data_IF_015051982794
#
_entry.id   IF_015051982794
#
_cell.length_a   1.000
_cell.length_b   1.000
_cell.length_c   1.000
_cell.angle_alpha   90.00
_cell.angle_beta   90.00
_cell.angle_gamma   90.00
#
_symmetry.space_group_name_H-M   'P 1'
#
loop_
_entity.id
_entity.type
_entity.pdbx_description
1 polymer ?
#
# COMPACT_ATOMS: atom_id res chain seq x y z
N UNK A 1 -12.97 15.78 -18.52
CA UNK A 1 -12.04 14.96 -20.01
C UNK A 1 -11.00 14.29 -19.19
N UNK A 2 -11.21 12.80 -19.58
CA UNK A 2 -10.35 11.65 -19.18
C UNK A 2 -8.87 11.95 -19.30
N UNK A 3 -8.23 12.09 -17.74
CA UNK A 3 -6.50 12.19 -18.43
C UNK A 3 -6.26 11.29 -19.48
N UNK A 4 -5.61 11.44 -20.23
CA UNK A 4 -4.89 10.46 -20.83
C UNK A 4 -3.39 10.07 -19.99
N UNK A 5 -4.07 8.53 -20.04
CA UNK A 5 -2.44 7.57 -19.33
C UNK A 5 -1.53 7.69 -19.65
N UNK A 6 -0.18 8.34 -19.30
CA UNK A 6 0.88 8.41 -19.90
C UNK A 6 1.97 8.13 -18.46
N UNK A 7 2.49 7.03 -18.54
CA UNK A 7 3.44 6.33 -17.49
C UNK A 7 4.84 7.07 -17.91
N UNK A 8 5.63 6.72 -17.15
CA UNK A 8 7.09 6.75 -17.24
C UNK A 8 7.47 5.81 -16.02
N UNK A 9 9.36 5.58 -16.60
CA UNK A 9 9.95 4.89 -15.00
C UNK A 9 10.76 5.99 -14.58
N UNK A 10 10.73 5.96 -13.34
CA UNK A 10 11.40 6.71 -12.39
C UNK A 10 12.49 6.20 -11.65
N UNK A 11 14.04 6.05 -11.40
CA UNK A 11 14.96 5.58 -11.13
C UNK A 11 15.63 6.66 -10.63
N UNK A 12 15.61 6.67 -9.04
CA UNK A 12 16.88 7.40 -8.22
C UNK A 12 17.54 6.33 -8.16
N UNK A 13 19.10 7.15 -8.38
CA UNK A 13 20.60 6.77 -8.64
C UNK A 13 20.98 7.87 -7.32
N UNK A 14 21.89 6.61 -6.56
CA UNK A 14 23.17 6.94 -6.37
C UNK A 14 24.66 6.10 -5.89
N UNK A 15 25.78 6.26 -6.50
CA UNK A 15 26.42 5.36 -6.69
C UNK A 15 25.71 4.10 -6.93
N UNK A 16 25.48 3.69 -7.80
CA UNK A 16 25.23 2.54 -8.80
C UNK A 16 25.67 2.23 -9.92
N UNK A 17 26.57 3.10 -10.57
CA UNK A 17 26.58 2.74 -11.97
C UNK A 17 27.28 1.27 -12.28
N UNK A 18 27.70 0.42 -11.72
CA UNK A 18 27.56 -0.66 -12.01
C UNK A 18 26.31 -1.72 -12.61
N UNK A 19 25.45 -0.98 -11.66
CA UNK A 19 23.98 -1.72 -11.76
C UNK A 19 22.95 -1.42 -12.82
N UNK A 20 23.16 -0.01 -12.69
CA UNK A 20 21.99 1.08 -13.93
C UNK A 20 21.92 0.70 -14.69
N UNK A 21 23.00 0.29 -15.26
CA UNK A 21 23.06 -0.39 -17.46
C UNK A 21 21.84 -1.46 -17.58
N UNK A 22 22.62 -2.52 -16.12
CA UNK A 22 21.97 -3.88 -16.23
C UNK A 22 20.24 -3.62 -15.81
N UNK A 23 19.71 -2.76 -15.11
CA UNK A 23 18.03 -2.06 -14.89
C UNK A 23 17.96 -1.79 -16.09
N UNK A 24 18.47 -0.93 -16.92
CA UNK A 24 17.88 0.16 -17.79
C UNK A 24 17.47 -1.30 -19.42
N UNK A 25 18.85 -1.81 -19.41
CA UNK A 25 18.98 -3.45 -20.35
C UNK A 25 17.49 -3.86 -19.87
N UNK A 26 16.76 -4.33 -19.11
CA UNK A 26 16.27 -5.54 -18.53
C UNK A 26 14.53 -4.30 -18.55
N UNK A 27 14.52 -3.09 -18.11
CA UNK A 27 13.51 -1.86 -18.87
C UNK A 27 13.26 -1.97 -20.61
N UNK A 28 14.09 -1.83 -20.97
CA UNK A 28 13.96 -2.03 -22.66
C UNK A 28 12.88 -2.39 -23.30
N UNK A 29 12.88 -3.41 -22.86
CA UNK A 29 11.79 -4.61 -23.60
C UNK A 29 10.11 -3.72 -22.95
N UNK A 30 10.01 -3.31 -22.12
CA UNK A 30 8.65 -2.09 -21.98
C UNK A 30 8.32 -0.99 -23.14
N UNK A 31 9.80 -0.64 -23.35
CA UNK A 31 9.44 0.88 -24.23
C UNK A 31 8.63 2.13 -23.62
N UNK A 32 9.05 1.83 -22.59
CA UNK A 32 8.49 3.24 -21.78
C UNK A 32 10.17 4.09 -21.66
N UNK A 33 9.57 5.62 -21.54
CA UNK A 33 10.86 6.71 -21.21
C UNK A 33 10.85 6.45 -19.97
N UNK A 34 12.18 6.56 -19.87
CA UNK A 34 13.29 6.37 -18.40
C UNK A 34 13.58 7.80 -18.00
N UNK A 35 13.34 8.43 -16.80
CA UNK A 35 13.98 9.21 -16.31
C UNK A 35 14.77 8.60 -15.13
N UNK A 36 16.03 8.88 -15.33
CA UNK A 36 17.02 8.81 -14.13
C UNK A 36 17.06 9.36 -13.63
N UNK A 37 17.38 10.20 -11.99
CA UNK A 37 17.63 11.19 -11.44
C UNK A 37 18.95 10.67 -10.56
N UNK A 38 20.32 11.15 -11.01
CA UNK A 38 21.01 11.05 -10.30
C UNK A 38 21.20 12.14 -9.04
N UNK A 39 21.36 11.38 -7.71
CA UNK A 39 21.00 11.88 -6.70
C UNK A 39 22.72 12.64 -5.78
N UNK A 40 23.44 13.17 -6.99
CA UNK A 40 24.95 13.87 -6.28
C UNK A 40 26.20 12.49 -6.20
N UNK A 41 25.87 11.59 -7.14
CA UNK A 41 26.55 10.18 -7.25
C UNK A 41 27.86 11.16 -7.64
N UNK A 42 29.23 10.16 -7.38
CA UNK A 42 30.75 9.79 -7.29
C UNK A 42 31.00 9.98 -8.88
N UNK A 43 31.88 10.81 -9.48
CA UNK A 43 32.46 10.58 -10.77
C UNK A 43 32.46 9.44 -11.88
N UNK A 44 32.66 8.05 -10.95
CA UNK A 44 32.59 7.19 -11.91
C UNK A 44 30.73 6.69 -11.84
N UNK A 45 30.26 7.13 -11.54
CA UNK A 45 28.74 6.66 -11.56
C UNK A 45 28.21 7.79 -12.22
N UNK A 46 28.70 9.18 -12.01
CA UNK A 46 28.31 10.27 -13.40
C UNK A 46 28.49 10.18 -14.51
N UNK A 47 29.77 9.42 -14.77
CA UNK A 47 30.68 9.30 -16.22
C UNK A 47 29.41 8.26 -16.79
N UNK A 48 29.15 7.14 -16.18
CA UNK A 48 28.58 6.34 -16.75
C UNK A 48 26.71 6.73 -17.15
N UNK A 49 26.36 7.12 -15.76
CA UNK A 49 25.12 8.06 -16.18
C UNK A 49 24.83 8.81 -17.51
N UNK A 50 25.75 9.56 -17.82
CA UNK A 50 26.05 10.45 -19.03
C UNK A 50 26.55 9.77 -20.66
N UNK A 51 27.35 8.60 -20.18
CA UNK A 51 27.19 7.63 -21.43
C UNK A 51 25.93 6.98 -21.58
N UNK A 52 25.06 6.58 -20.51
CA UNK A 52 24.17 5.40 -21.05
C UNK A 52 22.90 6.42 -21.68
N UNK A 53 23.13 7.54 -20.83
CA UNK A 53 22.49 8.64 -21.54
C UNK A 53 22.35 9.29 -23.17
N UNK A 54 23.41 9.34 -23.53
CA UNK A 54 23.93 9.40 -24.80
C UNK A 54 23.99 8.05 -25.62
N UNK A 55 23.63 7.17 -25.47
CA UNK A 55 23.45 6.07 -26.15
C UNK A 55 21.96 5.90 -25.84
N UNK A 56 21.22 6.08 -25.11
CA UNK A 56 19.80 5.23 -24.98
C UNK A 56 18.72 6.76 -24.81
N UNK A 57 17.92 6.84 -26.17
CA UNK A 57 17.30 8.24 -26.31
C UNK A 57 15.96 8.57 -25.73
N UNK A 58 15.59 7.21 -25.42
CA UNK A 58 14.66 7.16 -24.08
C UNK A 58 14.90 7.42 -22.52
N UNK A 59 16.22 7.51 -22.47
CA UNK A 59 16.30 8.06 -21.31
C UNK A 59 16.83 9.09 -20.62
N UNK A 60 16.28 10.15 -20.13
CA UNK A 60 16.70 11.35 -19.63
C UNK A 60 17.53 11.43 -18.43
N UNK A 61 17.96 12.44 -18.28
CA UNK A 61 19.22 12.20 -16.97
C UNK A 61 19.00 13.66 -16.82
N UNK A 62 18.80 13.85 -15.11
CA UNK A 62 18.30 14.84 -14.39
C UNK A 62 19.32 14.98 -13.24
N UNK A 63 19.72 15.96 -12.98
CA UNK A 63 21.16 16.15 -11.93
C UNK A 63 20.86 16.97 -10.79
N UNK A 64 20.59 16.48 -9.60
CA UNK A 64 21.58 16.98 -8.11
C UNK A 64 22.35 17.53 -8.36
N UNK A 65 23.17 18.43 -7.42
CA UNK A 65 24.35 19.12 -7.27
C UNK A 65 24.94 18.29 -6.39
N UNK A 66 24.20 17.55 -5.63
CA UNK A 66 24.45 17.16 -4.47
C UNK A 66 23.75 15.95 -3.82
N UNK A 67 24.05 15.24 -2.80
CA UNK A 67 23.31 13.73 -2.08
C UNK A 67 22.28 14.51 -1.39
N UNK A 68 20.68 14.34 -1.87
CA UNK A 68 19.54 14.96 -0.76
C UNK A 68 19.02 14.25 -0.84
N UNK A 69 18.81 12.47 -0.69
CA UNK A 69 18.66 11.40 -0.10
C UNK A 69 17.39 10.89 -1.37
N UNK A 70 17.40 9.75 -1.13
CA UNK A 70 16.08 8.96 -2.39
C UNK A 70 14.76 9.51 -2.49
N UNK A 71 14.11 10.20 -1.56
CA UNK A 71 13.25 11.13 -1.43
C UNK A 71 12.84 12.52 -2.00
N UNK A 72 14.03 13.03 -2.25
CA UNK A 72 14.35 14.24 -2.69
C UNK A 72 14.50 13.75 -4.45
N UNK A 73 15.19 12.78 -4.50
CA UNK A 73 15.58 12.62 -5.70
C UNK A 73 13.68 11.88 -6.41
N UNK A 74 13.37 11.39 -5.36
CA UNK A 74 11.98 10.87 -6.11
C UNK A 74 11.18 12.44 -6.80
N UNK A 75 10.81 13.15 -6.09
CA UNK A 75 9.93 14.27 -5.68
C UNK A 75 10.90 15.09 -6.81
N UNK A 76 11.87 15.25 -7.18
CA UNK A 76 12.56 15.63 -8.27
C UNK A 76 12.21 15.33 -9.60
N UNK A 77 12.26 13.89 -9.99
CA UNK A 77 12.23 13.24 -10.75
C UNK A 77 10.28 13.08 -11.26
N UNK A 78 9.68 13.44 -10.22
CA UNK A 78 8.11 13.90 -10.34
C UNK A 78 7.55 14.63 -10.76
N UNK A 79 8.77 15.86 -10.62
CA UNK A 79 8.51 17.60 -11.50
C UNK A 79 8.89 17.40 -12.56
N UNK A 80 9.89 16.51 -12.50
CA UNK A 80 10.14 16.25 -14.29
C UNK A 80 9.00 16.20 -14.86
N UNK A 81 8.37 14.53 -14.74
CA UNK A 81 7.64 13.76 -14.71
C UNK A 81 6.48 14.89 -15.61
N UNK A 82 5.79 15.67 -14.35
CA UNK A 82 4.91 16.89 -14.29
C UNK A 82 4.79 17.59 -15.69
N UNK A 83 6.69 18.25 -15.84
CA UNK A 83 6.80 19.51 -16.87
C UNK A 83 7.00 18.48 -18.15
N UNK A 84 7.29 16.91 -17.96
CA UNK A 84 7.10 16.71 -19.28
C UNK A 84 5.55 16.14 -20.00
N UNK A 85 4.86 16.10 -19.35
CA UNK A 85 2.99 15.69 -19.41
C UNK A 85 2.90 14.23 -18.61
N UNK A 86 4.03 13.65 -18.65
CA UNK A 86 3.57 12.10 -17.42
C UNK A 86 2.81 11.75 -16.49
N UNK A 87 2.35 11.39 -16.09
CA UNK A 87 0.78 10.82 -15.79
C UNK A 87 1.03 10.27 -13.69
N UNK A 88 1.81 9.24 -14.92
CA UNK A 88 2.24 7.82 -13.60
C UNK A 88 3.59 7.98 -13.63
N UNK A 89 4.09 7.87 -12.67
CA UNK A 89 5.78 7.52 -12.78
C UNK A 89 5.92 5.90 -11.89
N UNK A 90 6.49 5.02 -12.48
CA UNK A 90 7.14 3.91 -11.75
C UNK A 90 8.28 4.26 -11.18
N UNK A 91 8.38 3.70 -9.97
CA UNK A 91 9.24 3.84 -9.46
C UNK A 91 10.19 2.83 -9.32
N UNK A 92 11.86 2.20 -9.93
CA UNK A 92 12.19 1.12 -9.34
C UNK A 92 13.53 1.68 -9.25
N UNK A 93 14.23 0.99 -8.07
CA UNK A 93 15.35 0.53 -7.39
C UNK A 93 16.07 0.90 -8.64
N UNK A 94 17.86 1.52 -8.32
CA UNK A 94 18.81 1.36 -9.34
C UNK A 94 19.44 0.14 -8.91
N UNK A 95 19.51 -0.41 -7.78
CA UNK A 95 19.47 -1.75 -7.36
C UNK A 95 19.73 -2.98 -7.86
N UNK A 96 18.90 -2.77 -8.40
CA UNK A 96 18.03 -4.02 -9.50
C UNK A 96 17.71 -5.24 -8.71
N UNK A 97 16.86 -5.06 -7.68
CA UNK A 97 16.37 -6.15 -6.73
C UNK A 97 14.56 -6.23 -7.04
N UNK A 98 14.26 -5.52 -7.72
CA UNK A 98 12.54 -5.49 -8.29
C UNK A 98 12.89 -6.36 -9.18
N UNK A 99 11.26 -6.70 -9.16
CA UNK A 99 11.19 -7.73 -10.36
C UNK A 99 9.98 -7.04 -11.08
N UNK A 100 11.02 -6.78 -11.74
CA UNK A 100 10.75 -5.25 -13.05
C UNK A 100 9.36 -5.91 -14.18
N UNK A 101 9.62 -7.32 -14.10
CA UNK A 101 8.80 -8.45 -15.11
C UNK A 101 6.74 -8.11 -14.87
N UNK A 102 6.81 -7.53 -13.43
CA UNK A 102 5.34 -7.00 -13.09
C UNK A 102 4.99 -5.56 -13.04
N UNK A 103 5.97 -4.36 -13.82
CA UNK A 103 5.61 -3.41 -14.22
C UNK A 103 4.05 -3.32 -15.12
N UNK A 104 3.51 -4.72 -16.00
CA UNK A 104 2.67 -4.27 -16.66
C UNK A 104 1.38 -4.53 -15.90
N UNK A 105 1.62 -5.43 -14.89
CA UNK A 105 0.40 -5.47 -14.14
C UNK A 105 0.13 -4.37 -12.64
N UNK A 106 1.50 -3.61 -12.56
CA UNK A 106 1.57 -2.56 -11.83
C UNK A 106 0.73 -1.16 -12.50
N UNK A 107 1.32 -1.15 -13.72
CA UNK A 107 0.42 -0.02 -14.49
C UNK A 107 -0.90 -0.25 -15.14
N UNK A 108 -1.23 -1.61 -15.06
CA UNK A 108 -2.66 -1.77 -15.72
C UNK A 108 -3.57 -1.98 -14.10
N UNK A 109 -3.13 -1.55 -12.95
CA UNK A 109 -3.62 -0.92 -11.78
C UNK A 109 -3.98 0.29 -11.43
N UNK A 110 -2.87 0.80 -12.21
CA UNK A 110 -2.94 2.44 -12.48
C UNK A 110 -3.70 3.12 -13.08
N UNK A 111 -3.63 2.43 -13.96
CA UNK A 111 -4.46 3.02 -15.30
C UNK A 111 -6.33 2.70 -14.84
N UNK A 112 -6.47 1.40 -14.11
CA UNK A 112 -7.60 1.39 -13.86
C UNK A 112 -8.36 2.24 -12.28
N UNK A 113 -7.00 2.55 -11.65
CA UNK A 113 -6.88 3.33 -10.46
C UNK A 113 -6.13 4.73 -10.24
N UNK A 114 -6.03 5.72 -11.48
CA UNK A 114 -5.65 6.56 -11.51
C UNK A 114 -5.04 7.41 -10.81
N UNK A 115 -5.90 8.17 -9.78
CA UNK A 115 -5.55 8.94 -8.49
C UNK A 115 -4.93 7.82 -7.49
N UNK A 116 -4.67 6.51 -7.41
CA UNK A 116 -4.13 5.42 -6.24
C UNK A 116 -2.70 5.55 -6.15
N UNK A 117 -1.74 5.48 -5.34
CA UNK A 117 -0.46 4.95 -4.87
C UNK A 117 -0.55 3.43 -5.19
N UNK A 118 -0.19 2.77 -6.17
CA UNK A 118 -0.26 1.65 -6.45
C UNK A 118 1.56 1.08 -5.99
N UNK A 119 1.36 -0.12 -5.11
CA UNK A 119 2.65 -0.48 -4.70
C UNK A 119 2.72 -2.04 -4.75
N UNK A 120 4.19 -1.99 -4.90
CA UNK A 120 4.32 -3.59 -4.73
C UNK A 120 4.05 -4.15 -2.70
N UNK A 121 4.18 -4.95 -3.27
CA UNK A 121 3.89 -6.26 -1.48
C UNK A 121 4.83 -7.08 -2.18
N UNK A 122 5.55 -6.91 -1.15
CA UNK A 122 6.97 -7.85 -1.29
C UNK A 122 6.65 -9.12 -0.66
N UNK A 123 6.71 -10.19 -1.64
CA UNK A 123 6.98 -11.70 -1.08
C UNK A 123 8.29 -11.86 -1.05
N UNK A 124 8.38 -12.46 0.79
CA UNK A 124 10.00 -12.73 0.87
C UNK A 124 10.00 -14.63 0.84
N UNK A 125 10.96 -14.59 0.27
CA UNK A 125 11.53 -16.36 0.34
C UNK A 125 12.53 -16.08 1.71
N UNK A 126 12.80 -17.19 2.03
CA UNK A 126 14.00 -17.67 3.26
C UNK A 126 14.89 -17.34 3.30
N UNK A 127 15.70 -16.41 2.46
CA UNK A 127 16.74 -15.48 2.39
C UNK A 127 16.61 -14.05 3.55
N UNK A 128 15.74 -13.69 3.52
CA UNK A 128 15.98 -12.81 4.56
C UNK A 128 16.36 -12.73 6.06
N UNK A 129 16.96 -11.37 6.28
CA UNK A 129 17.52 -11.71 7.55
C UNK A 129 16.07 -11.44 8.20
N UNK A 130 15.58 -12.43 9.56
CA UNK A 130 14.82 -12.17 10.80
C UNK A 130 14.54 -10.63 11.22
N UNK A 131 15.99 -10.10 11.81
CA UNK A 131 15.85 -8.24 11.80
C UNK A 131 15.21 -7.64 10.67
N UNK A 132 15.31 -8.07 9.45
CA UNK A 132 14.73 -6.83 8.86
C UNK A 132 13.48 -7.21 8.33
N UNK A 133 12.59 -8.15 8.74
CA UNK A 133 11.22 -8.63 8.73
C UNK A 133 10.59 -7.78 10.25
N UNK A 134 11.40 -8.02 11.54
CA UNK A 134 11.26 -7.66 12.73
C UNK A 134 11.16 -6.18 12.37
N UNK A 135 11.86 -5.15 11.82
CA UNK A 135 11.62 -4.06 11.69
C UNK A 135 10.80 -3.39 10.76
N UNK A 136 10.51 -4.27 9.60
CA UNK A 136 9.25 -4.33 8.93
C UNK A 136 8.09 -3.93 9.58
N UNK A 137 7.90 -5.17 10.38
CA UNK A 137 6.04 -5.52 11.32
C UNK A 137 6.55 -4.31 12.10
N UNK A 138 7.65 -3.99 13.24
CA UNK A 138 7.36 -2.85 13.85
C UNK A 138 6.58 -1.21 12.82
N UNK A 139 7.13 -1.33 11.80
CA UNK A 139 6.82 0.07 10.68
C UNK A 139 5.13 -0.53 10.53
N UNK A 140 5.02 -1.52 9.89
CA UNK A 140 3.47 -1.77 9.62
C UNK A 140 2.45 -1.59 10.55
N UNK A 141 2.90 -1.77 12.39
CA UNK A 141 2.00 -1.42 13.14
C UNK A 141 1.87 0.12 13.75
N UNK A 142 3.16 0.99 13.21
CA UNK A 142 2.61 2.09 12.91
C UNK A 142 2.14 2.50 12.12
N UNK A 143 2.06 2.32 10.63
CA UNK A 143 1.05 2.35 10.16
C UNK A 143 0.15 2.09 9.98
N UNK A 144 -0.29 1.22 10.72
CA UNK A 144 -1.91 1.35 10.73
C UNK A 144 -2.69 2.07 12.09
N UNK A 145 -1.57 2.44 13.32
CA UNK A 145 -2.18 3.48 14.18
C UNK A 145 -2.26 4.79 13.31
N UNK A 146 -1.21 5.10 12.80
CA UNK A 146 -1.11 6.06 12.52
C UNK A 146 -2.18 6.66 10.60
N UNK A 147 -2.74 5.04 10.33
CA UNK A 147 -3.77 5.42 9.55
C UNK A 147 -5.50 5.43 10.09
N UNK A 148 -5.00 4.50 11.22
CA UNK A 148 -6.57 4.22 11.88
C UNK A 148 -6.59 2.83 10.79
N UNK A 149 -6.07 1.71 10.42
CA UNK A 149 -6.64 0.92 9.10
C UNK A 149 -5.41 0.26 8.74
N UNK A 150 -5.89 -1.03 8.49
CA UNK A 150 -5.38 -2.37 8.02
C UNK A 150 -5.49 -2.70 6.74
N UNK A 151 -5.71 -1.40 5.93
CA UNK A 151 -5.61 -1.64 4.24
C UNK A 151 -4.72 -1.67 3.73
N UNK A 152 -3.30 -0.62 4.24
CA UNK A 152 -1.98 -0.56 3.84
C UNK A 152 -0.85 -1.39 4.23
N UNK A 153 -0.83 -2.64 3.18
CA UNK A 153 0.09 -3.71 3.65
C UNK A 153 1.56 -3.98 3.50
N UNK A 154 2.07 -2.81 2.87
CA UNK A 154 3.20 -2.13 2.83
C UNK A 154 3.45 -0.96 2.23
N UNK A 155 4.62 -0.60 3.46
CA UNK A 155 4.80 1.14 3.55
C UNK A 155 6.19 1.43 3.20
N UNK A 156 6.91 0.03 2.93
CA UNK A 156 8.59 0.25 2.72
C UNK A 156 9.20 -0.52 1.67
N UNK A 157 8.18 -0.20 0.60
CA UNK A 157 8.60 -1.06 -0.55
C UNK A 157 8.39 -0.10 -1.63
N UNK A 158 9.71 0.56 -2.32
CA UNK A 158 10.19 1.42 -2.98
C UNK A 158 9.36 1.06 -4.58
N UNK A 159 9.06 -0.57 -4.99
CA UNK A 159 8.95 -0.27 -6.18
C UNK A 159 6.93 0.00 -6.27
N UNK A 160 6.77 1.32 -7.47
CA UNK A 160 5.83 1.74 -7.20
C UNK A 160 5.03 2.07 -8.22
N UNK A 161 4.05 2.67 -8.56
CA UNK A 161 3.43 3.52 -9.29
C UNK A 161 2.96 5.04 -8.88
N UNK A 162 3.79 6.17 -8.54
CA UNK A 162 3.34 7.37 -8.54
C UNK A 162 2.22 8.37 -8.87
N UNK A 163 0.72 8.28 -8.50
CA UNK A 163 0.53 9.10 -9.48
C UNK A 163 0.84 10.73 -9.12
N UNK A 164 1.26 11.13 -10.49
CA UNK A 164 2.63 12.12 -10.34
C UNK A 164 1.95 13.57 -9.80
N UNK A 165 0.30 13.74 -10.50
CA UNK A 165 -0.33 15.38 -9.54
C UNK A 165 -0.82 14.90 -8.52
N UNK A 166 -1.51 14.75 -7.96
CA UNK A 166 -1.58 13.66 -6.33
C UNK A 166 -0.48 13.98 -5.49
N UNK A 167 0.62 13.62 -5.74
CA UNK A 167 2.12 13.40 -5.15
C UNK A 167 2.55 14.63 -4.67
N UNK A 168 2.67 15.36 -6.01
CA UNK A 168 3.23 16.60 -6.00
C UNK A 168 2.54 17.80 -5.72
N UNK A 169 0.91 17.42 -5.48
CA UNK A 169 0.03 18.14 -4.34
C UNK A 169 0.42 18.10 -2.99
N UNK A 170 0.52 17.09 -2.79
CA UNK A 170 1.34 16.74 -1.12
C UNK A 170 2.41 17.53 -1.37
N UNK A 171 3.40 16.93 -1.66
CA UNK A 171 4.65 17.76 -1.59
C UNK A 171 5.09 19.43 -1.43
N UNK A 172 3.89 19.72 -2.59
CA UNK A 172 4.39 21.03 -2.34
C UNK A 172 3.29 21.79 -0.61
N UNK A 173 2.17 20.60 -0.35
CA UNK A 173 2.04 21.33 1.08
C UNK A 173 2.19 21.10 2.53
N UNK A 174 3.02 19.73 2.45
CA UNK A 174 3.52 19.57 3.71
C UNK A 174 4.81 18.86 3.48
N UNK A 175 6.32 18.80 4.26
CA UNK A 175 7.64 18.75 3.96
C UNK A 175 7.56 17.50 4.23
N UNK A 176 8.09 16.80 3.14
CA UNK A 176 8.33 14.78 3.18
C UNK A 176 9.94 14.85 3.50
N UNK A 177 9.88 13.77 4.32
CA UNK A 177 11.02 12.94 4.31
C UNK A 177 11.83 13.04 3.19
N UNK A 178 12.98 13.10 3.05
CA UNK A 178 13.82 13.19 2.10
C UNK A 178 14.75 11.95 1.36
N UNK A 179 15.14 10.68 3.03
CA UNK A 179 15.52 9.86 2.85
C UNK A 179 14.95 8.18 2.69
N UNK A 180 15.19 7.95 3.61
CA UNK A 180 14.40 6.22 3.78
C UNK A 180 13.30 6.58 4.36
N UNK A 181 12.59 7.56 5.65
CA UNK A 181 11.98 7.41 5.93
C UNK A 181 10.87 8.06 4.66
N UNK A 182 11.20 9.05 3.42
CA UNK A 182 10.37 9.34 2.71
C UNK A 182 9.05 8.28 1.93
N UNK A 183 8.99 6.79 1.76
CA UNK A 183 8.41 5.85 1.14
C UNK A 183 7.74 5.53 2.03
N UNK A 184 7.48 5.76 3.54
CA UNK A 184 6.39 5.19 4.31
C UNK A 184 5.37 6.58 4.59
N UNK A 185 6.72 7.78 4.73
CA UNK A 185 5.65 8.89 4.85
C UNK A 185 4.73 9.69 3.61
N UNK A 186 5.11 9.62 2.52
CA UNK A 186 4.88 9.89 1.16
C UNK A 186 3.01 8.92 1.74
N UNK A 187 3.09 7.63 1.48
CA UNK A 187 2.39 6.92 1.39
C UNK A 187 1.41 7.16 2.30
N UNK A 188 1.56 7.00 3.98
CA UNK A 188 0.55 7.62 5.01
C UNK A 188 -0.12 9.37 4.67
N UNK A 189 0.76 10.22 4.41
CA UNK A 189 0.22 11.36 4.09
C UNK A 189 -0.97 11.64 2.66
N UNK A 190 -0.50 10.65 1.89
CA UNK A 190 -1.40 10.51 0.56
C UNK A 190 -3.07 9.64 1.22
N UNK A 191 -2.57 8.45 1.99
CA UNK A 191 -3.74 8.33 2.35
C UNK A 191 -4.97 9.34 3.47
N UNK A 192 -3.91 9.94 3.93
CA UNK A 192 -4.63 10.83 4.73
C UNK A 192 -5.57 11.90 3.73
N UNK A 193 -4.79 12.11 2.84
CA UNK A 193 -5.66 12.93 1.77
C UNK A 193 -6.64 12.29 1.05
N UNK A 194 -6.94 11.53 1.24
CA UNK A 194 -8.00 10.43 0.50
C UNK A 194 -7.97 9.86 -0.36
N UNK A 195 -6.27 9.35 -0.87
CA UNK A 195 -5.80 8.67 -2.06
C UNK A 195 -6.04 7.30 -1.43
N UNK A 196 -6.40 6.18 -2.46
CA UNK A 196 -6.25 4.88 -1.87
C UNK A 196 -5.05 4.03 -2.11
N UNK A 197 -4.43 3.44 -1.93
CA UNK A 197 -3.15 2.28 -1.76
C UNK A 197 -4.09 1.22 -2.61
N UNK A 198 -3.16 0.72 -3.61
CA UNK A 198 -3.18 -0.78 -4.41
C UNK A 198 -2.15 -1.75 -4.25
N UNK A 199 -2.36 -2.88 -3.97
CA UNK A 199 -0.82 -3.77 -3.86
C UNK A 199 -1.61 -4.50 -4.36
N UNK A 200 0.31 -4.56 -5.34
CA UNK A 200 0.51 -6.05 -5.90
C UNK A 200 1.33 -7.15 -5.55
N UNK A 201 1.18 -8.18 -5.26
CA UNK A 201 1.78 -8.83 -4.52
C UNK A 201 3.53 -8.77 -5.60
N UNK A 202 4.83 -8.67 -4.85
CA UNK A 202 5.84 -8.95 -6.08
C UNK A 202 7.03 -9.91 -5.40
N UNK A 203 7.83 -10.70 -6.32
CA UNK A 203 8.69 -10.81 -5.80
C UNK A 203 10.06 -10.38 -5.25
N UNK A 204 11.07 -9.53 -4.34
CA UNK A 204 12.27 -8.88 -3.85
C UNK A 204 12.88 -10.35 -3.94
N UNK A 205 13.88 -9.48 -4.98
CA UNK A 205 15.61 -10.81 -4.77
C UNK A 205 16.57 -10.04 -4.28
N UNK A 206 16.60 -10.35 -3.17
CA UNK A 206 18.27 -9.85 -2.38
C UNK A 206 19.53 -10.57 -3.02
N UNK A 207 20.30 -9.68 -3.65
CA UNK A 207 22.34 -9.99 -4.18
C UNK A 207 22.69 -10.13 -2.62
N UNK A 208 23.10 -11.00 -2.26
CA UNK A 208 24.08 -11.65 -1.34
C UNK A 208 25.50 -10.35 -1.11
N UNK A 209 26.19 -9.42 -2.29
CA UNK A 209 27.27 -8.55 -2.59
C UNK A 209 26.18 -7.11 -2.84
N UNK A 210 24.80 -7.01 -2.18
CA UNK A 210 24.19 -5.75 -2.56
C UNK A 210 24.34 -4.53 -1.31
N UNK A 211 24.89 -3.87 -2.06
CA UNK A 211 25.31 -2.63 -1.52
C UNK A 211 24.15 -1.66 -1.01
N UNK A 212 24.34 -1.55 0.21
CA UNK A 212 23.43 -1.08 1.45
C UNK A 212 23.62 0.32 2.03
N UNK A 213 23.31 1.27 1.18
CA UNK A 213 23.07 2.94 2.11
C UNK A 213 22.21 3.23 3.02
N UNK A 214 21.53 1.77 3.80
CA UNK A 214 21.76 2.13 5.26
C UNK A 214 21.76 2.36 6.34
N UNK A 215 21.73 3.44 7.10
CA UNK A 215 22.86 3.74 8.53
C UNK A 215 22.13 3.59 9.41
N UNK A 216 22.22 2.18 10.11
CA UNK A 216 21.27 1.42 11.31
C UNK A 216 20.80 2.56 12.49
N UNK A 217 22.39 3.37 12.34
CA UNK A 217 21.76 4.42 13.96
C UNK A 217 20.90 5.72 12.98
N UNK A 218 21.60 6.40 12.40
CA UNK A 218 20.93 7.58 11.02
C UNK A 218 19.57 7.36 10.69
N UNK A 219 19.21 6.11 10.33
CA UNK A 219 18.13 6.28 9.65
C UNK A 219 16.75 5.47 10.33
N UNK A 220 17.20 4.78 11.40
CA UNK A 220 16.26 4.43 12.29
C UNK A 220 15.77 5.74 13.42
N UNK A 221 16.90 6.40 13.52
CA UNK A 221 16.37 7.65 14.31
C UNK A 221 15.35 8.59 13.28
N UNK A 222 15.54 9.04 11.77
CA UNK A 222 14.97 9.70 10.74
C UNK A 222 13.42 8.73 11.46
N UNK A 223 13.45 7.44 11.27
CA UNK A 223 12.44 6.85 11.15
C UNK A 223 11.79 7.00 12.25
N UNK A 224 11.88 7.19 13.26
CA UNK A 224 11.26 7.25 15.04
C UNK A 224 10.70 8.34 14.51
N UNK A 225 11.38 9.30 14.53
CA UNK A 225 11.05 10.93 14.36
C UNK A 225 10.06 11.11 13.62
N UNK A 226 10.03 10.76 11.97
CA UNK A 226 9.03 10.33 11.12
C UNK A 226 7.54 9.77 11.73
N UNK A 227 7.77 8.98 12.25
CA UNK A 227 6.60 8.28 13.06
C UNK A 227 5.77 8.74 14.09
N UNK A 228 6.73 9.68 15.01
CA UNK A 228 6.65 10.38 15.98
C UNK A 228 5.36 11.46 15.13
N UNK A 229 6.06 12.38 14.41
CA UNK A 229 5.24 13.46 13.35
C UNK A 229 4.17 12.70 13.07
N UNK A 230 4.06 11.64 12.18
CA UNK A 230 2.97 11.13 11.34
C UNK A 230 2.15 10.74 12.91
N UNK A 231 2.01 10.29 13.93
CA UNK A 231 1.35 10.06 15.28
C UNK A 231 1.04 10.82 15.89
N UNK A 232 1.79 12.44 15.85
CA UNK A 232 0.98 13.37 16.24
C UNK A 232 -0.20 14.00 15.25
N UNK A 233 0.75 14.16 13.57
CA UNK A 233 -0.14 14.64 12.52
C UNK A 233 -1.58 14.02 12.60
N UNK A 234 -1.66 12.56 12.41
CA UNK A 234 -2.73 11.96 12.53
C UNK A 234 -4.03 12.40 13.88
N UNK A 235 -3.86 12.60 15.23
CA UNK A 235 -4.82 13.42 16.08
C UNK A 235 -5.27 14.21 15.85
N UNK A 236 -5.37 15.32 14.52
CA UNK A 236 -6.69 16.07 14.49
C UNK A 236 -7.71 15.31 13.45
N UNK A 237 -6.61 14.64 12.58
CA UNK A 237 -7.23 14.34 11.37
C UNK A 237 -8.10 12.94 11.68
N UNK A 238 -8.08 12.48 12.83
CA UNK A 238 -8.73 11.22 13.39
C UNK A 238 -10.14 10.94 13.35
N UNK A 239 -11.08 12.40 13.59
CA UNK A 239 -12.20 11.86 13.20
C UNK A 239 -12.26 11.59 11.55
N UNK A 240 -12.53 12.57 11.11
CA UNK A 240 -12.07 12.35 9.15
C UNK A 240 -11.98 11.14 8.99
N UNK A 241 -10.88 10.27 9.61
CA UNK A 241 -10.31 8.90 9.41
C UNK A 241 -11.31 7.63 9.91
N UNK A 242 -11.38 7.81 11.07
CA UNK A 242 -12.71 6.86 11.44
C UNK A 242 -14.32 7.13 10.55
N UNK A 243 -14.72 8.51 10.33
CA UNK A 243 -15.41 8.49 9.51
C UNK A 243 -15.45 7.67 7.83
N UNK A 244 -14.15 8.40 7.55
CA UNK A 244 -13.60 7.37 6.30
C UNK A 244 -13.62 5.64 6.14
N UNK A 245 -13.09 5.06 7.03
CA UNK A 245 -13.42 4.02 7.58
C UNK A 245 -14.94 3.15 7.67
N UNK A 246 -15.27 4.23 7.99
CA UNK A 246 -17.16 3.85 8.11
C UNK A 246 -17.59 3.06 6.65
N UNK A 247 -17.44 4.62 5.43
CA UNK A 247 -17.67 4.42 4.14
C UNK A 247 -17.30 3.07 3.56
N UNK A 248 -15.75 3.14 3.41
CA UNK A 248 -15.21 1.98 2.98
C UNK A 248 -15.39 1.13 3.15
N UNK A 249 -15.42 0.52 4.72
CA UNK A 249 -16.44 -0.67 4.94
C UNK A 249 -17.37 -1.13 4.05
N UNK A 250 -18.43 -0.48 3.65
CA UNK A 250 -19.51 -0.97 3.42
C UNK A 250 -19.57 -1.15 1.37
N UNK A 251 -18.58 -0.51 0.74
CA UNK A 251 -18.17 -0.62 -0.66
C UNK A 251 -17.16 -1.91 -0.73
N UNK A 252 -16.40 -2.06 0.34
CA UNK A 252 -15.42 -3.45 0.24
C UNK A 252 -15.19 -4.40 1.08
N UNK A 253 -16.70 -5.03 1.45
CA UNK A 253 -17.24 -6.60 1.56
C UNK A 253 -16.26 -7.25 0.51
N UNK A 254 -15.07 -7.23 0.76
CA UNK A 254 -14.21 -8.66 -0.02
C UNK A 254 -14.24 -9.91 1.01
N UNK A 255 -15.00 -10.65 0.78
CA UNK A 255 -15.53 -12.26 1.04
C UNK A 255 -14.26 -12.74 2.05
N UNK A 256 -12.90 -12.82 1.98
CA UNK A 256 -11.69 -12.86 1.99
C UNK A 256 -11.41 -13.11 3.37
N UNK A 257 -11.78 -12.07 4.51
CA UNK A 257 -11.22 -12.00 5.78
C UNK A 257 -12.30 -12.93 6.53
N UNK A 258 -13.14 -13.61 6.21
CA UNK A 258 -13.83 -14.66 6.56
C UNK A 258 -13.31 -16.44 6.51
N UNK A 259 -12.54 -16.34 5.53
CA UNK A 259 -12.30 -17.39 5.03
C UNK A 259 -11.05 -18.22 5.98
N UNK A 260 -10.15 -17.67 6.56
CA UNK A 260 -9.67 -18.28 7.65
C UNK A 260 -10.39 -19.36 9.11
N UNK A 261 -11.31 -18.45 9.37
CA UNK A 261 -12.52 -18.68 10.45
C UNK A 261 -13.25 -19.84 9.83
N UNK A 262 -13.43 -19.82 8.55
CA UNK A 262 -14.94 -20.60 8.12
C UNK A 262 -13.92 -21.61 8.04
N UNK A 263 -12.38 -21.97 7.17
CA UNK A 263 -11.64 -22.90 7.76
C UNK A 263 -11.39 -23.47 8.54
N UNK A 264 -11.04 -23.05 9.76
CA UNK A 264 -11.20 -23.30 11.00
C UNK A 264 -12.30 -24.05 11.47
N UNK A 265 -13.28 -23.41 11.28
CA UNK A 265 -15.44 -23.87 11.37
C UNK A 265 -15.32 -25.32 10.86
N UNK A 266 -14.87 -25.03 9.52
CA UNK A 266 -15.04 -26.66 8.94
C UNK A 266 -14.39 -27.43 9.11
N UNK A 267 -12.79 -27.61 9.59
CA UNK A 267 -11.98 -28.58 10.43
C UNK A 267 -12.64 -29.02 11.47
N UNK A 268 -13.42 -27.82 12.36
CA UNK A 268 -13.85 -28.71 13.75
C UNK A 268 -14.88 -29.27 13.64
N UNK A 269 -16.02 -29.22 12.84
CA UNK A 269 -17.07 -29.42 11.91
C UNK A 269 -16.71 -31.17 11.76
N UNK A 270 -15.66 -31.11 10.45
CA UNK A 270 -15.44 -32.55 10.39
C UNK A 270 -14.54 -33.59 11.49
N UNK A 271 -14.02 -33.12 12.67
CA UNK A 271 -13.23 -33.55 13.14
C UNK A 271 -14.20 -33.84 14.74
N UNK A 272 -15.09 -33.16 15.12
CA UNK A 272 -15.35 -32.89 16.60
C UNK A 272 -17.19 -33.12 16.25
N UNK A 273 -17.33 -32.98 15.38
CA UNK A 273 -19.01 -33.26 14.61
C UNK A 273 -19.73 -32.18 14.99
N UNK A 274 -21.47 -32.08 14.40
CA UNK A 274 -22.00 -30.98 14.79
C UNK A 274 -21.89 -30.36 16.03
N UNK A 275 -21.91 -31.32 16.53
CA UNK A 275 -22.37 -30.77 18.30
C UNK A 275 -21.59 -30.05 18.93
N UNK A 276 -20.26 -30.19 18.32
CA UNK A 276 -18.83 -29.65 18.81
C UNK A 276 -19.23 -28.03 18.47
N UNK A 277 -19.44 -28.40 17.01
CA UNK A 277 -19.42 -27.33 16.05
C UNK A 277 -20.50 -26.43 16.86
N UNK A 278 -21.78 -26.52 16.67
CA UNK A 278 -22.61 -25.54 17.48
C UNK A 278 -21.92 -24.56 18.91
N UNK A 279 -21.24 -25.64 19.74
CA UNK A 279 -21.24 -25.02 20.87
C UNK A 279 -20.20 -23.96 20.87
N UNK A 280 -19.06 -24.37 20.01
CA UNK A 280 -17.82 -23.30 19.56
C UNK A 280 -18.75 -22.02 18.84
N UNK A 281 -19.54 -22.49 18.15
CA UNK A 281 -20.26 -21.36 17.20
C UNK A 281 -21.05 -20.03 18.45
N UNK A 282 -21.71 -20.60 19.46
CA UNK A 282 -22.34 -20.15 20.35
C UNK A 282 -21.87 -18.71 20.70
N UNK A 283 -20.69 -18.56 21.23
CA UNK A 283 -19.61 -17.72 21.92
C UNK A 283 -19.31 -16.65 20.70
N UNK A 284 -18.94 -17.14 19.53
CA UNK A 284 -18.67 -16.19 18.46
C UNK A 284 -19.56 -15.62 18.20
N UNK A 285 -21.09 -16.37 18.13
CA UNK A 285 -22.40 -15.43 17.52
C UNK A 285 -22.86 -14.23 18.39
N UNK A 286 -22.94 -14.55 19.89
CA UNK A 286 -22.91 -13.95 21.14
C UNK A 286 -21.82 -12.50 20.87
N UNK A 287 -20.62 -13.21 20.83
CA UNK A 287 -19.68 -12.07 20.86
C UNK A 287 -20.19 -10.85 19.54
N UNK A 288 -20.18 -11.63 18.36
CA UNK A 288 -20.78 -10.82 17.09
C UNK A 288 -22.23 -10.25 16.64
N UNK A 289 -22.94 -10.91 18.06
CA UNK A 289 -24.33 -9.77 18.35
C UNK A 289 -23.85 -8.49 19.53
N UNK A 290 -22.85 -8.54 20.16
CA UNK A 290 -22.57 -7.82 21.19
C UNK A 290 -21.96 -6.59 20.08
N UNK A 291 -20.77 -6.98 19.28
CA UNK A 291 -20.11 -5.63 18.26
C UNK A 291 -20.81 -4.91 17.50
N UNK A 292 -21.47 -5.95 16.76
CA UNK A 292 -22.55 -5.61 15.70
C UNK A 292 -23.58 -4.63 15.84
N UNK A 293 -23.15 -3.37 15.75
CA UNK A 293 -24.48 -2.64 16.49
C UNK A 293 -25.72 -2.76 14.79
N UNK A 294 -24.94 -2.32 14.19
CA UNK A 294 -25.30 -2.33 12.92
C UNK A 294 -26.02 -3.47 12.32
N UNK A 295 -25.76 -4.42 11.97
CA UNK A 295 -26.15 -5.59 11.96
C UNK A 295 -27.67 -5.87 12.90
N UNK A 296 -27.49 -5.64 14.16
CA UNK A 296 -28.74 -5.78 14.76
C UNK A 296 -29.76 -4.68 14.89
N UNK A 297 -28.96 -3.34 13.86
CA UNK A 297 -30.47 -2.38 14.07
C UNK A 297 -30.95 -3.15 12.22
N UNK A 298 -30.50 -3.67 11.84
CA UNK A 298 -30.99 -4.28 10.24
C UNK A 298 -31.83 -5.74 10.61
N UNK A 299 -31.16 -6.68 11.36
CA UNK A 299 -32.00 -7.78 11.84
C UNK A 299 -33.38 -7.25 12.29
N UNK A 300 -33.63 -6.27 13.20
CA UNK A 300 -34.80 -5.67 13.95
C UNK A 300 -35.61 -4.98 13.30
N UNK A 301 -35.07 -4.15 12.17
CA UNK A 301 -35.53 -3.71 11.84
C UNK A 301 -36.57 -4.75 10.35
N UNK A 302 -35.79 -5.55 9.88
CA UNK A 302 -36.43 -6.91 9.24
C UNK A 302 -37.25 -7.59 10.14
N UNK A 303 -37.45 -7.92 11.03
CA UNK A 303 -37.81 -8.37 12.04
C UNK A 303 -39.40 -7.75 12.33
N UNK A 304 -39.26 -6.69 12.37
CA UNK A 304 -40.80 -5.39 12.74
C UNK A 304 -41.29 -5.71 11.21
N UNK A 305 -40.71 -5.41 10.23
CA UNK A 305 -41.16 -5.76 8.86
C UNK A 305 -42.25 -7.38 8.86
N UNK A 306 -41.17 -8.15 8.74
CA UNK A 306 -41.89 -9.83 9.11
C UNK A 306 -43.01 -9.97 10.08
N UNK A 307 -42.81 -9.30 11.37
CA UNK A 307 -44.19 -9.50 12.22
C UNK A 307 -45.29 -8.13 11.49
N UNK A 308 -45.08 -7.38 10.93
CA UNK A 308 -46.14 -6.73 10.30
C UNK A 308 -46.93 -7.26 9.36
N UNK A 309 -46.16 -8.00 8.51
CA UNK A 309 -46.77 -8.59 7.79
C UNK A 309 -47.30 -9.75 7.68
N UNK A 310 -47.13 -10.89 8.74
CA UNK A 310 -47.37 -11.93 9.66
C UNK A 310 -49.07 -11.28 10.56
N UNK A 311 -49.23 -10.25 10.76
CA UNK A 311 -50.06 -9.70 11.08
C UNK A 311 -51.24 -9.17 10.29
N UNK A 312 -50.53 -8.95 9.12
CA UNK A 312 -51.69 -8.33 7.94
C UNK A 312 -52.34 -9.59 7.60
N UNK A 313 -51.68 -10.57 7.26
CA UNK A 313 -51.76 -11.66 6.81
C UNK A 313 -52.70 -12.46 7.48
N UNK A 314 -53.33 -12.24 9.19
CA UNK A 314 -53.90 -12.85 10.46
C UNK A 314 -52.97 -14.21 10.28
N UNK A 315 -51.72 -14.58 9.98
CA UNK A 315 -50.31 -15.74 10.92
C UNK A 315 -50.32 -15.25 12.11
N UNK A 316 -50.12 -16.60 12.88
CA UNK A 316 -49.81 -16.44 13.92
C UNK A 316 -48.10 -15.90 13.87
N UNK A 317 -47.73 -15.19 15.08
CA UNK A 317 -46.25 -14.57 14.96
C UNK A 317 -45.57 -15.66 15.95
N UNK A 318 -44.45 -16.37 15.60
CA UNK A 318 -43.91 -17.30 16.45
C UNK A 318 -43.10 -16.42 17.74
N UNK A 319 -43.21 -16.99 18.81
CA UNK A 319 -42.56 -16.17 20.21
C UNK A 319 -41.28 -15.98 19.91
N UNK A 320 -40.22 -16.69 19.22
CA UNK A 320 -39.05 -16.92 19.11
C UNK A 320 -38.85 -15.85 18.36
N UNK A 321 -39.63 -15.50 17.49
CA UNK A 321 -39.20 -14.50 16.13
C UNK A 321 -38.66 -13.11 16.72
N UNK A 322 -36.98 -12.52 17.25
CA UNK A 322 -36.58 -11.87 17.53
C UNK A 322 -35.19 -11.95 16.73
N UNK A 323 -34.39 -10.62 16.71
CA UNK A 323 -33.03 -10.41 16.18
C UNK A 323 -32.10 -11.64 16.68
N UNK A 324 -32.02 -12.07 18.23
CA UNK A 324 -31.11 -12.58 18.60
C UNK A 324 -31.45 -14.00 18.06
N UNK A 325 -32.60 -14.47 17.66
CA UNK A 325 -33.01 -15.78 17.54
C UNK A 325 -32.70 -15.92 15.83
N UNK A 326 -32.83 -14.76 15.21
CA UNK A 326 -32.40 -14.64 13.85
C UNK A 326 -30.71 -15.08 13.67
N UNK A 327 -29.94 -14.51 14.19
CA UNK A 327 -28.27 -14.88 14.43
C UNK A 327 -28.06 -15.95 14.45
N UNK A 328 -28.92 -16.59 15.70
CA UNK A 328 -28.69 -18.38 16.14
C UNK A 328 -29.04 -19.49 15.16
N UNK A 329 -29.63 -19.08 14.09
CA UNK A 329 -30.05 -19.72 13.15
C UNK A 329 -29.00 -19.71 11.65
#
# INVERSE_FOLDING_TARGET
MSVIFRPCVLIPCYNHGAMIASVLSRLAPFGLPCLVVDDGSDAVTRQELERLAAEQPQMTLVRLAQNAGKGAAVIRGLEECARTGYTHAVQVDADGQHAIEDIPKLLALAERHPDALISGQPIYDDSIPRSRLYGRWVTHVWVWIETLSLQLKDSMCGFRVYPVSPTLRLAAREPLGKRMDFDTEVMVRLYWQGNTSVFLPTRVTYPQDGLSHFDALKDNVRISLMHTRLFFGMLPRMPGLLFRRRRQHWAQQDEVKGLWGMRLMLRVWERLGRRAFTVLLWPVIGVYWLIARSARQASRQWMARVKQELRQRSMPVPSRLNSFFHFMR
#
